data_IF_644272901996
#
_entry.id   IF_644272901996
#
_cell.length_a   1.000
_cell.length_b   1.000
_cell.length_c   1.000
_cell.angle_alpha   90.00
_cell.angle_beta   90.00
_cell.angle_gamma   90.00
#
_symmetry.space_group_name_H-M   'P 1'
#
loop_
_entity.id
_entity.type
_entity.pdbx_description
1 polymer ?
#
# COMPACT_ATOMS: atom_id res chain seq x y z
N UNK A 1 -4.00 -28.03 26.42
CA UNK A 1 -5.42 -27.08 26.01
C UNK A 1 -4.59 -25.65 25.58
N UNK A 2 -5.16 -25.05 24.55
CA UNK A 2 -4.99 -23.77 24.30
C UNK A 2 -5.16 -22.67 24.99
N UNK A 3 -4.41 -22.06 25.89
CA UNK A 3 -5.22 -21.37 27.05
C UNK A 3 -5.30 -19.59 26.57
N UNK A 4 -4.73 -19.47 25.56
CA UNK A 4 -4.22 -18.42 24.78
C UNK A 4 -4.98 -18.00 23.58
N UNK A 5 -6.06 -17.70 23.30
CA UNK A 5 -6.72 -17.55 22.08
C UNK A 5 -6.35 -16.09 21.27
N UNK A 6 -5.53 -15.52 22.08
CA UNK A 6 -5.33 -13.44 21.52
C UNK A 6 -6.63 -13.09 21.62
N UNK A 7 -6.56 -12.34 20.28
CA UNK A 7 -8.06 -11.53 19.75
C UNK A 7 -9.51 -12.24 19.62
N UNK A 8 -9.40 -13.76 19.94
CA UNK A 8 -10.34 -14.72 19.63
C UNK A 8 -11.42 -15.21 20.40
N UNK A 9 -12.17 -14.39 20.16
CA UNK A 9 -13.64 -14.68 21.74
C UNK A 9 -13.57 -16.66 22.01
N UNK A 10 -13.50 -17.23 22.68
CA UNK A 10 -13.76 -18.35 23.22
C UNK A 10 -15.09 -19.13 22.85
N UNK A 11 -15.87 -20.13 22.48
CA UNK A 11 -17.00 -20.76 22.08
C UNK A 11 -17.62 -20.50 23.19
N UNK A 12 -17.81 -20.34 24.65
CA UNK A 12 -18.64 -20.29 26.07
C UNK A 12 -18.82 -18.81 25.78
N UNK A 13 -18.11 -17.55 25.15
CA UNK A 13 -18.22 -16.22 25.40
C UNK A 13 -18.68 -15.70 24.72
N UNK A 14 -20.09 -14.74 24.93
CA UNK A 14 -20.55 -13.67 24.32
C UNK A 14 -20.11 -12.47 23.55
N UNK A 15 -19.60 -12.86 21.95
CA UNK A 15 -19.19 -11.49 21.43
C UNK A 15 -19.59 -10.58 21.34
N UNK A 16 -18.59 -9.28 21.77
CA UNK A 16 -18.95 -7.97 22.02
C UNK A 16 -19.94 -7.34 20.66
N UNK A 17 -21.07 -6.46 20.74
CA UNK A 17 -21.67 -6.26 19.79
C UNK A 17 -21.07 -5.36 18.85
N UNK A 18 -20.11 -4.60 19.31
CA UNK A 18 -18.63 -4.13 18.92
C UNK A 18 -18.41 -4.75 17.37
N UNK A 19 -17.94 -5.68 17.91
CA UNK A 19 -17.60 -6.79 16.72
C UNK A 19 -18.11 -6.94 15.29
N UNK A 20 -19.10 -6.92 15.00
CA UNK A 20 -19.84 -7.04 14.19
C UNK A 20 -21.03 -5.77 13.52
N UNK A 21 -20.56 -4.69 14.48
CA UNK A 21 -20.43 -2.96 13.86
C UNK A 21 -20.07 -2.76 12.75
N UNK A 22 -20.87 -1.86 11.67
CA UNK A 22 -20.28 -1.84 10.73
C UNK A 22 -19.26 -0.34 10.98
N UNK A 23 -18.23 -0.46 11.31
CA UNK A 23 -17.48 0.78 11.65
C UNK A 23 -17.37 1.81 10.82
N UNK A 24 -17.25 1.55 9.49
CA UNK A 24 -17.60 2.45 8.59
C UNK A 24 -18.62 3.77 8.45
N UNK A 25 -19.70 3.16 8.49
CA UNK A 25 -20.86 4.03 8.57
C UNK A 25 -21.10 4.57 9.89
N UNK A 26 -20.20 4.69 10.87
CA UNK A 26 -20.11 5.06 12.08
C UNK A 26 -19.16 6.62 12.01
N UNK A 27 -18.20 6.04 11.65
CA UNK A 27 -17.27 7.01 11.38
C UNK A 27 -17.04 7.85 9.94
N UNK A 28 -18.44 7.34 9.21
CA UNK A 28 -18.29 8.40 8.22
C UNK A 28 -18.40 9.51 8.36
N UNK A 29 -17.32 10.29 8.10
CA UNK A 29 -17.96 11.85 7.92
C UNK A 29 -18.61 12.02 6.03
N UNK A 30 -19.37 12.66 6.78
CA UNK A 30 -20.70 13.42 5.85
C UNK A 30 -19.62 15.13 5.31
N UNK A 31 -19.34 15.20 4.29
CA UNK A 31 -19.03 16.44 3.95
C UNK A 31 -17.33 16.96 3.66
N UNK A 32 -16.99 15.56 3.64
CA UNK A 32 -15.17 15.91 3.38
C UNK A 32 -15.07 16.58 1.71
N UNK A 33 -13.75 17.15 1.68
CA UNK A 33 -13.61 17.94 0.49
C UNK A 33 -13.24 17.06 -0.45
N UNK A 34 -14.00 17.63 -1.93
CA UNK A 34 -14.02 16.93 -3.10
C UNK A 34 -12.47 16.34 -3.26
N UNK A 35 -11.81 15.60 -3.41
CA UNK A 35 -10.79 15.09 -3.76
C UNK A 35 -9.93 15.67 -4.90
N UNK A 36 -8.87 15.55 -4.76
CA UNK A 36 -8.71 16.74 -6.09
C UNK A 36 -8.17 15.79 -7.80
N UNK A 37 -7.97 16.41 -8.75
CA UNK A 37 -8.08 15.77 -10.11
C UNK A 37 -7.07 14.62 -9.94
N UNK A 38 -7.63 13.95 -10.05
CA UNK A 38 -6.75 12.18 -10.60
C UNK A 38 -6.10 11.90 -11.71
N UNK A 39 -4.99 12.09 -11.92
CA UNK A 39 -4.11 11.40 -12.92
C UNK A 39 -4.19 10.10 -13.72
N UNK A 40 -3.92 9.92 -14.56
CA UNK A 40 -3.66 8.62 -14.44
C UNK A 40 -2.56 7.85 -14.68
N UNK A 41 -2.09 6.44 -14.01
CA UNK A 41 -1.22 5.51 -13.33
C UNK A 41 -0.47 5.58 -14.38
N UNK A 42 1.10 5.01 -14.28
CA UNK A 42 1.74 4.27 -15.49
C UNK A 42 1.63 2.82 -15.06
N UNK A 43 0.60 2.13 -16.46
CA UNK A 43 0.89 0.59 -16.33
C UNK A 43 1.79 0.04 -16.91
N UNK A 44 1.81 -0.86 -16.23
CA UNK A 44 2.89 -1.94 -17.32
C UNK A 44 2.50 -2.09 -19.25
N UNK A 45 3.37 -2.02 -19.75
CA UNK A 45 3.29 -1.87 -20.80
C UNK A 45 3.71 -3.48 -21.35
N UNK A 46 2.75 -4.55 -20.96
CA UNK A 46 2.34 -6.11 -21.00
C UNK A 46 1.40 -6.48 -21.26
N UNK A 47 1.37 -7.45 -22.40
CA UNK A 47 0.34 -8.02 -22.72
C UNK A 47 -0.22 -8.51 -21.47
N UNK A 48 -1.89 -8.23 -21.61
CA UNK A 48 -2.81 -9.22 -20.51
C UNK A 48 -2.55 -10.53 -20.95
N UNK A 49 -2.44 -11.71 -20.17
CA UNK A 49 -2.35 -13.11 -19.89
C UNK A 49 -3.72 -13.63 -20.54
N UNK A 50 -4.08 -14.28 -21.55
CA UNK A 50 -5.49 -14.70 -22.04
C UNK A 50 -6.35 -15.04 -20.51
N UNK A 51 -7.34 -15.46 -20.52
CA UNK A 51 -8.29 -15.76 -19.39
C UNK A 51 -8.08 -17.20 -18.66
N UNK A 52 -8.00 -17.55 -17.54
CA UNK A 52 -7.70 -19.07 -17.27
C UNK A 52 -5.77 -19.20 -16.97
N UNK A 53 -5.39 -18.68 -17.75
CA UNK A 53 -3.54 -18.56 -17.36
C UNK A 53 -3.13 -17.87 -16.40
N UNK A 54 -2.37 -18.57 -15.72
CA UNK A 54 -1.72 -17.88 -14.62
C UNK A 54 -0.19 -17.80 -14.56
N UNK A 55 0.54 -16.69 -14.33
CA UNK A 55 2.45 -16.90 -14.01
C UNK A 55 1.84 -16.74 -12.96
N UNK A 56 2.95 -17.71 -11.89
CA UNK A 56 3.62 -17.69 -10.74
C UNK A 56 4.96 -17.61 -10.49
N UNK A 57 5.50 -16.20 -10.14
CA UNK A 57 6.67 -16.25 -9.76
C UNK A 57 6.79 -16.59 -8.03
N UNK A 58 7.61 -17.82 -7.47
CA UNK A 58 7.95 -17.83 -6.16
C UNK A 58 9.44 -17.08 -5.68
N UNK A 59 8.99 -16.62 -4.90
CA UNK A 59 10.67 -16.13 -4.47
C UNK A 59 10.38 -16.53 -2.68
N UNK A 60 12.13 -16.69 -2.23
CA UNK A 60 11.89 -16.76 -0.41
C UNK A 60 12.97 -16.05 -0.20
N UNK A 61 12.94 -15.88 0.78
CA UNK A 61 14.06 -14.27 1.64
C UNK A 61 13.75 -14.16 3.03
N UNK A 62 14.96 -14.25 3.90
CA UNK A 62 14.74 -14.51 5.46
C UNK A 62 13.90 -13.19 5.86
N UNK A 63 12.61 -12.73 6.72
CA UNK A 63 12.26 -11.66 6.57
C UNK A 63 13.60 -10.70 8.16
N UNK A 64 14.36 -11.05 8.72
CA UNK A 64 15.20 -10.43 9.47
C UNK A 64 15.91 -10.15 8.66
N UNK A 65 16.49 -10.25 7.29
CA UNK A 65 17.46 -9.27 6.68
C UNK A 65 16.66 -8.64 5.59
N UNK A 66 15.63 -8.57 5.25
CA UNK A 66 14.32 -7.30 4.70
C UNK A 66 14.17 -6.80 6.08
N UNK A 67 13.68 -6.94 7.27
CA UNK A 67 13.84 -5.82 8.19
C UNK A 67 14.70 -5.20 8.49
N UNK A 68 15.91 -5.54 8.26
CA UNK A 68 17.31 -5.01 8.70
C UNK A 68 17.61 -3.68 7.96
N UNK A 69 17.52 -3.79 6.39
CA UNK A 69 17.28 -3.29 5.32
C UNK A 69 16.52 -1.93 5.36
N UNK A 70 15.40 -2.53 5.68
CA UNK A 70 14.51 -1.08 6.42
C UNK A 70 14.31 -0.36 7.01
N UNK A 71 15.38 -0.96 8.26
CA UNK A 71 15.89 -0.17 9.10
C UNK A 71 17.00 1.03 9.29
N UNK A 72 17.58 0.60 8.38
CA UNK A 72 19.12 1.45 7.55
C UNK A 72 18.20 2.36 7.30
N UNK A 73 17.25 2.33 6.35
CA UNK A 73 16.58 3.51 5.98
C UNK A 73 15.84 4.09 6.83
N UNK A 74 15.57 3.45 8.34
CA UNK A 74 14.30 4.51 9.01
C UNK A 74 12.86 4.49 9.23
N UNK A 75 13.03 3.12 8.17
CA UNK A 75 11.02 3.25 7.75
C UNK A 75 10.89 1.55 8.00
N UNK A 76 9.38 1.56 7.99
CA UNK A 76 8.91 0.21 7.66
C UNK A 76 9.57 -0.70 6.67
N UNK A 77 8.61 -1.93 7.35
CA UNK A 77 8.95 -3.32 5.88
C UNK A 77 8.22 -2.87 4.52
N UNK A 78 6.84 -2.55 5.34
CA UNK A 78 5.96 -1.93 3.76
C UNK A 78 6.30 -0.87 3.36
N UNK A 79 6.97 0.43 3.72
CA UNK A 79 6.93 1.25 3.20
C UNK A 79 8.63 1.55 2.38
N UNK A 80 9.60 0.58 2.49
CA UNK A 80 10.29 -0.33 2.10
C UNK A 80 10.37 -0.92 0.84
N UNK A 81 9.78 -1.83 0.92
CA UNK A 81 9.14 -2.49 -0.10
C UNK A 81 8.07 -1.64 -1.10
N UNK A 82 6.89 -0.58 -0.54
CA UNK A 82 6.55 0.11 -1.25
C UNK A 82 7.66 0.93 -2.68
N UNK A 83 8.72 1.55 -1.88
CA UNK A 83 9.58 2.23 -2.64
C UNK A 83 10.02 1.24 -3.25
N UNK A 84 10.98 0.28 -2.55
CA UNK A 84 11.52 -0.72 -3.99
C UNK A 84 10.45 -1.14 -4.95
N UNK A 85 9.18 -1.26 -5.15
CA UNK A 85 8.50 -1.63 -5.92
C UNK A 85 7.84 -0.13 -7.00
N UNK A 86 7.60 1.01 -6.48
CA UNK A 86 8.08 2.33 -6.92
C UNK A 86 9.24 2.19 -7.97
N UNK A 87 10.79 2.16 -7.47
CA UNK A 87 11.70 2.15 -8.46
C UNK A 87 11.90 1.24 -9.17
N UNK A 88 11.62 0.03 -8.80
CA UNK A 88 11.05 -0.91 -10.24
C UNK A 88 10.14 -0.68 -11.48
N UNK A 89 9.67 -0.48 -11.12
CA UNK A 89 8.31 0.92 -12.33
C UNK A 89 9.04 1.97 -12.82
N UNK A 90 9.93 2.40 -11.95
CA UNK A 90 10.19 3.61 -12.49
C UNK A 90 11.80 2.78 -13.46
N UNK A 91 12.37 2.24 -13.53
CA UNK A 91 13.67 1.83 -13.83
C UNK A 91 12.29 1.14 -14.98
N UNK A 92 11.76 0.36 -15.18
CA UNK A 92 11.05 -0.30 -16.39
C UNK A 92 10.78 0.99 -17.37
N UNK A 93 9.59 2.07 -17.08
CA UNK A 93 9.99 2.98 -17.83
C UNK A 93 10.77 3.81 -17.69
N UNK A 94 11.63 3.78 -17.71
CA UNK A 94 13.02 4.79 -18.04
C UNK A 94 13.71 3.73 -19.20
N UNK A 95 13.64 1.91 -18.93
CA UNK A 95 14.14 1.04 -20.17
C UNK A 95 13.34 0.91 -21.40
N UNK A 96 11.95 1.88 -21.29
CA UNK A 96 11.40 1.68 -22.45
C UNK A 96 12.09 2.68 -23.87
N UNK A 97 11.78 2.11 -24.89
CA UNK A 97 11.75 2.32 -26.47
C UNK A 97 11.42 4.31 -26.32
N UNK A 98 11.90 4.86 -27.04
CA UNK A 98 11.84 6.36 -26.76
C UNK A 98 10.45 7.41 -27.20
N UNK A 99 9.73 5.75 -28.22
CA UNK A 99 8.55 6.29 -27.79
C UNK A 99 7.35 5.89 -27.50
N UNK A 100 7.74 5.13 -26.82
CA UNK A 100 6.80 4.35 -25.29
C UNK A 100 6.83 5.33 -24.51
N UNK A 101 8.90 5.31 -24.34
CA UNK A 101 8.71 6.35 -22.75
C UNK A 101 7.75 7.19 -22.94
N UNK A 102 7.75 7.94 -23.94
CA UNK A 102 7.47 9.29 -24.05
C UNK A 102 5.98 9.39 -24.04
N UNK A 103 5.15 8.03 -24.55
CA UNK A 103 3.84 7.98 -24.26
C UNK A 103 3.12 7.29 -23.28
N UNK A 104 4.16 6.72 -22.41
CA UNK A 104 3.41 6.35 -21.00
C UNK A 104 4.21 6.74 -19.82
N UNK A 105 4.93 7.87 -20.20
CA UNK A 105 5.49 9.05 -18.70
C UNK A 105 4.44 9.35 -18.37
N UNK A 106 3.50 8.96 -17.23
CA UNK A 106 2.64 9.18 -16.33
C UNK A 106 2.88 8.82 -15.35
N UNK A 107 2.68 9.63 -13.73
CA UNK A 107 2.63 9.35 -12.40
C UNK A 107 2.59 7.84 -12.33
N UNK A 108 3.56 6.88 -11.34
CA UNK A 108 3.57 6.11 -10.50
C UNK A 108 3.22 5.99 -9.29
N UNK A 109 2.24 5.30 -8.41
CA UNK A 109 1.15 5.55 -8.17
C UNK A 109 0.70 3.78 -7.49
N UNK A 110 0.99 3.84 -6.05
CA UNK A 110 0.78 2.26 -5.39
C UNK A 110 -0.38 2.30 -4.36
N UNK A 111 -1.23 1.30 -4.12
CA UNK A 111 -2.29 1.16 -3.34
C UNK A 111 -1.65 0.10 -2.38
N UNK A 112 -1.76 1.02 -1.29
CA UNK A 112 -1.53 0.37 -0.16
C UNK A 112 -2.23 0.32 1.11
N UNK A 113 -2.35 -1.18 1.33
CA UNK A 113 -4.06 -1.08 2.34
C UNK A 113 -3.20 -0.94 3.40
N UNK A 114 -3.89 -0.25 4.55
CA UNK A 114 -3.84 0.00 5.73
C UNK A 114 -4.54 -0.10 6.34
N UNK A 115 -4.35 -0.62 8.45
CA UNK A 115 -5.31 -0.93 9.11
C UNK A 115 -5.96 -0.11 9.66
N UNK A 116 -7.31 0.76 9.35
CA UNK A 116 -7.73 1.76 9.94
C UNK A 116 -7.91 2.13 11.25
N UNK A 117 -8.08 0.28 12.24
CA UNK A 117 -7.69 0.81 14.03
C UNK A 117 -6.53 1.49 14.02
N UNK A 118 -5.77 0.99 13.65
CA UNK A 118 -4.93 2.46 14.05
C UNK A 118 -4.99 3.87 14.38
N UNK A 119 -6.32 4.31 13.90
CA UNK A 119 -6.67 5.55 12.97
C UNK A 119 -7.95 5.87 13.99
N UNK A 120 -8.60 4.95 13.96
CA UNK A 120 -10.06 5.19 14.30
C UNK A 120 -10.23 3.32 15.45
N UNK A 121 -10.10 3.85 16.34
CA UNK A 121 -10.81 2.75 17.53
C UNK A 121 -11.63 1.95 17.41
N UNK A 122 -11.56 1.09 16.53
CA UNK A 122 -12.88 0.01 16.19
C UNK A 122 -12.36 -1.52 16.54
N UNK A 123 -13.13 -2.36 17.48
CA UNK A 123 -13.54 -3.19 17.95
C UNK A 123 -14.23 -4.64 16.65
N UNK A 124 -14.52 -4.00 15.64
CA UNK A 124 -15.14 -4.59 14.52
C UNK A 124 -14.29 -5.52 13.84
N UNK A 125 -14.75 -6.89 13.66
CA UNK A 125 -13.89 -8.11 13.45
C UNK A 125 -14.05 -7.77 11.90
N UNK A 126 -14.95 -7.05 11.04
CA UNK A 126 -15.18 -7.27 9.95
C UNK A 126 -13.95 -6.41 8.92
N UNK A 127 -13.48 -6.62 8.03
CA UNK A 127 -12.60 -5.71 6.96
C UNK A 127 -12.67 -4.17 7.23
N UNK A 128 -11.74 -3.93 8.26
CA UNK A 128 -11.65 -2.24 8.47
C UNK A 128 -10.23 -2.05 7.70
N UNK A 129 -10.07 -1.67 6.65
CA UNK A 129 -8.83 -1.35 5.72
C UNK A 129 -9.04 0.13 5.35
N UNK A 130 -8.35 0.93 5.07
CA UNK A 130 -8.35 2.25 4.25
C UNK A 130 -7.01 2.28 3.12
N UNK A 131 -6.66 2.81 1.93
CA UNK A 131 -5.93 2.87 1.58
C UNK A 131 -5.20 4.16 1.35
N UNK A 132 -3.79 3.99 1.08
CA UNK A 132 -2.76 5.12 0.86
C UNK A 132 -2.48 5.11 -0.48
N UNK A 133 -2.10 6.15 -1.43
CA UNK A 133 -1.45 6.14 -2.06
C UNK A 133 -0.03 6.86 -2.31
N UNK A 134 0.85 6.46 -1.97
CA UNK A 134 2.18 7.11 -2.08
C UNK A 134 2.31 6.28 -3.43
N UNK A 135 3.58 7.65 -3.90
CA UNK A 135 4.48 7.29 -6.00
C UNK A 135 5.01 8.89 -5.92
N UNK A 136 5.61 8.45 -7.33
CA UNK A 136 6.44 9.40 -8.02
C UNK A 136 5.87 9.89 -9.07
N UNK A 137 5.92 11.02 -9.87
CA UNK A 137 5.61 12.12 -10.96
C UNK A 137 7.16 11.22 -11.95
N UNK A 138 7.52 10.75 -12.94
CA UNK A 138 9.00 10.42 -13.52
C UNK A 138 8.85 12.03 -14.56
N UNK A 139 7.35 12.67 -14.69
CA UNK A 139 7.61 13.89 -15.46
C UNK A 139 8.58 14.92 -15.03
N UNK A 140 8.87 15.38 -14.09
CA UNK A 140 10.27 15.96 -12.83
C UNK A 140 11.25 15.39 -13.28
N UNK A 141 11.63 14.17 -13.55
CA UNK A 141 12.66 13.73 -13.84
C UNK A 141 12.88 12.29 -13.24
N UNK A 142 14.20 11.88 -13.06
CA UNK A 142 14.49 10.53 -12.57
C UNK A 142 14.43 10.89 -11.34
N UNK A 143 14.16 9.72 -10.19
CA UNK A 143 14.29 9.69 -8.94
C UNK A 143 15.01 9.02 -8.51
N UNK A 144 15.87 9.51 -7.15
CA UNK A 144 16.90 8.43 -6.68
C UNK A 144 16.31 7.64 -5.62
N UNK A 145 16.49 6.30 -5.02
CA UNK A 145 15.95 5.73 -4.95
C UNK A 145 16.09 6.37 -3.03
N UNK A 146 16.58 6.83 -2.85
CA UNK A 146 16.25 7.94 -1.27
C UNK A 146 15.09 8.60 -1.22
N UNK A 147 14.51 9.43 -2.39
CA UNK A 147 13.68 10.61 -2.82
C UNK A 147 12.72 9.84 -2.70
N UNK A 148 12.79 8.35 -3.43
CA UNK A 148 11.24 7.74 -3.46
C UNK A 148 11.51 6.94 -2.05
N UNK A 149 11.91 7.02 -0.81
CA UNK A 149 11.85 6.18 0.06
C UNK A 149 11.18 7.49 1.03
N UNK A 150 11.79 8.71 1.42
CA UNK A 150 11.45 9.96 1.59
C UNK A 150 10.17 10.06 1.39
N UNK A 151 9.46 10.03 -0.19
CA UNK A 151 8.42 10.40 -0.16
C UNK A 151 7.16 9.33 0.01
N UNK A 152 7.41 7.75 0.15
CA UNK A 152 6.99 7.27 0.64
C UNK A 152 6.90 7.28 2.34
N UNK A 153 7.58 7.64 2.80
CA UNK A 153 7.48 7.63 4.47
C UNK A 153 6.77 9.02 4.79
N UNK A 154 6.87 10.20 4.07
CA UNK A 154 6.30 11.66 4.44
C UNK A 154 4.67 11.07 4.09
N UNK A 155 4.27 10.49 2.63
CA UNK A 155 3.25 10.66 2.12
C UNK A 155 2.21 9.38 3.16
N UNK A 156 3.04 8.36 4.19
CA UNK A 156 2.25 7.69 5.50
C UNK A 156 2.25 8.60 6.03
N UNK A 157 2.75 9.21 6.34
CA UNK A 157 2.77 9.81 7.95
C UNK A 157 1.98 11.21 8.00
N UNK A 158 1.66 11.94 6.71
CA UNK A 158 0.55 13.08 6.31
C UNK A 158 -0.69 11.92 6.60
N UNK A 159 -0.93 11.03 5.56
CA UNK A 159 -2.01 10.24 5.70
C UNK A 159 -2.60 9.49 6.88
N UNK A 160 -1.78 9.27 7.61
CA UNK A 160 -2.17 8.52 8.74
C UNK A 160 -2.18 9.42 10.35
N UNK A 161 -2.26 10.59 10.20
CA UNK A 161 -2.15 11.48 11.58
C UNK A 161 -3.00 12.58 11.24
N UNK A 162 -4.05 11.96 10.47
CA UNK A 162 -5.28 12.75 10.20
C UNK A 162 -6.65 12.24 10.54
#
# INVERSE_FOLDING_TARGET
MIHDWGDVFRADQKPSPEEFEYSYRKNFKIGIPKVGKIYPAFHLPFDRVKPGVSHVINGKMNVNDVLKLAKEWKVTLTEFLTAVYIDVLQEILHNLPRRQFRRLKRPIRIMVPINARNIIPSKTMRNFTTFISPGIDPRQGKFTFEEIIELVHHYKNLHLTE
#
